data_IF_326560991654
#
_entry.id   IF_326560991654
#
_cell.length_a   1.000
_cell.length_b   1.000
_cell.length_c   1.000
_cell.angle_alpha   90.00
_cell.angle_beta   90.00
_cell.angle_gamma   90.00
#
_symmetry.space_group_name_H-M   'P 1'
#
loop_
_entity.id
_entity.type
_entity.pdbx_description
1 polymer ?
#
# COMPACT_ATOMS: atom_id res chain seq x y z
N UNK A 1 0.25 -0.23 -13.27
CA UNK A 1 -0.30 -0.61 -12.50
C UNK A 1 0.00 -2.03 -12.43
N UNK A 2 0.31 -3.04 -11.71
CA UNK A 2 0.25 -4.29 -11.55
C UNK A 2 -1.00 -5.33 -11.80
N UNK A 3 -0.68 -6.35 -12.51
CA UNK A 3 -2.06 -6.89 -13.16
C UNK A 3 -2.91 -7.53 -11.31
N UNK A 4 -2.00 -7.74 -10.82
CA UNK A 4 -3.44 -8.30 -9.19
C UNK A 4 -3.20 -7.04 -8.48
N UNK A 5 -2.98 -5.87 -8.45
CA UNK A 5 -3.49 -4.48 -8.07
C UNK A 5 -4.63 -3.86 -8.97
N UNK A 6 -4.55 -4.24 -10.24
CA UNK A 6 -5.49 -4.02 -10.71
C UNK A 6 -7.02 -4.89 -10.60
N UNK A 7 -6.73 -6.01 -10.43
CA UNK A 7 -7.78 -7.24 -9.86
C UNK A 7 -8.18 -6.86 -8.83
N UNK A 8 -7.39 -6.88 -7.72
CA UNK A 8 -8.02 -5.78 -6.53
C UNK A 8 -9.04 -4.92 -6.48
N UNK A 9 -8.69 -3.81 -7.42
CA UNK A 9 -9.14 -2.66 -8.05
C UNK A 9 -10.39 -2.86 -8.12
N UNK A 10 -10.85 -4.06 -8.88
CA UNK A 10 -11.70 -4.35 -9.75
C UNK A 10 -12.80 -5.15 -8.58
N UNK A 11 -12.46 -5.83 -7.72
CA UNK A 11 -13.11 -6.59 -6.99
C UNK A 11 -13.35 -5.81 -5.72
N UNK A 12 -12.84 -5.10 -5.60
CA UNK A 12 -13.14 -3.55 -4.00
C UNK A 12 -14.42 -2.40 -5.31
N UNK A 13 -14.16 -2.39 -6.59
CA UNK A 13 -15.60 -2.27 -7.03
C UNK A 13 -16.97 -2.78 -7.11
N UNK A 14 -16.31 -3.96 -7.66
CA UNK A 14 -17.41 -4.45 -6.99
C UNK A 14 -18.20 -5.04 -5.72
N UNK A 15 -17.24 -5.19 -4.63
CA UNK A 15 -17.73 -5.34 -3.13
C UNK A 15 -18.81 -3.87 -2.91
N UNK A 16 -17.91 -2.25 -3.34
CA UNK A 16 -18.29 -1.44 -3.24
C UNK A 16 -20.12 -1.18 -3.68
N UNK A 17 -20.34 -1.69 -5.18
CA UNK A 17 -21.46 -1.43 -5.64
C UNK A 17 -22.28 -2.61 -5.29
N UNK A 18 -21.91 -3.64 -4.50
CA UNK A 18 -22.81 -4.39 -4.53
C UNK A 18 -23.31 -4.33 -2.42
N UNK A 19 -22.84 -3.35 -2.08
CA UNK A 19 -22.83 -2.90 -0.55
C UNK A 19 -23.62 -1.90 -1.00
N UNK A 20 -23.89 -1.06 -2.44
CA UNK A 20 -24.82 0.36 -2.18
C UNK A 20 -26.29 -0.34 -2.79
N UNK A 21 -26.36 -1.44 -3.67
CA UNK A 21 -27.08 -1.85 -4.63
C UNK A 21 -27.75 -3.36 -4.06
N UNK A 22 -27.42 -4.30 -3.65
CA UNK A 22 -28.08 -5.38 -3.07
C UNK A 22 -28.64 -5.21 -1.52
N UNK A 23 -29.53 -5.42 -1.30
CA UNK A 23 -30.00 -5.97 -0.10
C UNK A 23 -29.82 -7.40 0.64
N UNK A 24 -29.79 -8.20 -0.20
CA UNK A 24 -28.87 -9.57 0.00
C UNK A 24 -27.48 -9.15 0.31
N UNK A 25 -27.49 -9.36 1.45
CA UNK A 25 -25.50 -8.80 1.97
C UNK A 25 -25.05 -9.99 1.47
N UNK A 26 -25.06 -11.14 0.53
CA UNK A 26 -24.01 -12.52 0.84
C UNK A 26 -23.26 -12.42 -0.54
N UNK A 27 -23.50 -12.14 -1.57
CA UNK A 27 -22.61 -11.80 -2.77
C UNK A 27 -21.67 -10.53 -2.29
N UNK A 28 -22.30 -8.97 -1.74
CA UNK A 28 -21.21 -8.73 -1.03
C UNK A 28 -19.97 -9.25 0.20
N UNK A 29 -20.64 -10.60 1.12
CA UNK A 29 -19.58 -11.08 1.47
C UNK A 29 -18.47 -11.24 0.74
N UNK A 30 -19.02 -12.33 -0.19
CA UNK A 30 -18.16 -13.47 -1.11
C UNK A 30 -17.04 -12.73 -2.09
N UNK A 31 -17.41 -11.34 -2.56
CA UNK A 31 -16.65 -10.50 -3.10
C UNK A 31 -15.94 -9.91 -2.40
N UNK A 32 -15.95 -9.74 -1.03
CA UNK A 32 -15.11 -9.07 -0.04
C UNK A 32 -14.10 -10.28 0.21
N UNK A 33 -14.71 -11.26 0.44
CA UNK A 33 -13.52 -12.60 0.82
C UNK A 33 -12.42 -12.87 -0.34
N UNK A 34 -13.11 -12.89 -1.61
CA UNK A 34 -12.28 -12.98 -2.55
C UNK A 34 -11.08 -11.66 -2.64
N UNK A 35 -11.95 -10.42 -2.57
CA UNK A 35 -11.08 -9.16 -2.79
C UNK A 35 -10.18 -9.13 -1.51
N UNK A 36 -10.28 -10.01 -0.44
CA UNK A 36 -8.99 -9.90 0.61
C UNK A 36 -8.08 -10.98 0.19
N UNK A 37 -8.53 -12.16 -0.44
CA UNK A 37 -7.37 -13.07 -1.25
C UNK A 37 -7.05 -12.55 -1.82
N UNK A 38 -7.39 -11.94 -2.82
CA UNK A 38 -6.49 -11.01 -4.05
C UNK A 38 -5.17 -10.12 -3.49
N UNK A 39 -6.25 -9.32 -2.62
CA UNK A 39 -4.71 -8.59 -1.61
C UNK A 39 -3.98 -9.44 -0.97
N UNK A 40 -4.08 -10.46 -0.50
CA UNK A 40 -3.09 -11.66 0.13
C UNK A 40 -1.91 -11.82 -0.77
N UNK A 41 -2.45 -12.45 -1.97
CA UNK A 41 -1.95 -13.03 -3.03
C UNK A 41 -1.05 -11.91 -3.58
N UNK A 42 -1.46 -10.86 -3.53
CA UNK A 42 -0.90 -9.60 -4.55
C UNK A 42 0.61 -9.24 -3.44
N UNK A 43 0.26 -9.12 -1.85
CA UNK A 43 1.08 -9.21 -0.74
C UNK A 43 2.34 -10.13 -1.35
N UNK A 44 1.83 -11.44 -1.60
CA UNK A 44 3.24 -11.91 -1.90
C UNK A 44 3.69 -12.11 -3.57
N UNK A 45 3.01 -11.95 -4.09
CA UNK A 45 3.48 -11.60 -5.66
C UNK A 45 4.47 -10.82 -5.66
N UNK A 46 3.47 -9.34 -5.67
CA UNK A 46 3.93 -8.65 -6.19
C UNK A 46 4.78 -7.51 -5.25
N UNK A 47 4.37 -7.78 -3.62
CA UNK A 47 5.30 -7.19 -2.23
C UNK A 47 4.08 -5.92 -2.24
N UNK A 48 5.08 -5.04 -1.53
CA UNK A 48 4.00 -3.61 -0.55
C UNK A 48 4.46 -2.65 -1.02
N UNK A 49 3.63 -2.39 -1.73
CA UNK A 49 3.09 -0.70 -2.06
C UNK A 49 2.42 0.45 -0.95
N UNK A 50 3.30 1.08 -0.49
CA UNK A 50 2.45 2.23 0.49
C UNK A 50 1.28 2.95 0.21
N UNK A 51 1.71 3.12 -1.32
CA UNK A 51 0.32 3.66 -1.97
C UNK A 51 -0.79 2.79 -1.77
N UNK A 52 -1.01 1.50 -1.98
CA UNK A 52 -2.21 0.45 -2.04
C UNK A 52 -2.73 0.25 -0.40
N UNK A 53 -2.05 0.86 0.19
CA UNK A 53 -2.38 0.89 2.07
C UNK A 53 -4.08 1.52 1.90
N UNK A 54 -4.20 2.49 1.18
CA UNK A 54 -5.32 2.89 0.89
C UNK A 54 -6.65 1.62 0.98
N UNK A 55 -6.36 0.98 -0.02
CA UNK A 55 -7.09 -0.73 -0.85
C UNK A 55 -7.34 -1.33 0.51
N UNK A 56 -5.77 -1.51 0.77
CA UNK A 56 -5.82 -2.76 2.04
C UNK A 56 -6.83 -2.15 3.35
N UNK A 57 -6.84 -0.92 3.96
CA UNK A 57 -7.71 -0.36 4.76
C UNK A 57 -9.19 0.11 4.25
N UNK A 58 -9.15 0.00 2.97
CA UNK A 58 -10.83 0.09 2.66
C UNK A 58 -11.77 -1.22 3.31
N UNK A 59 -11.01 -2.30 3.22
CA UNK A 59 -11.50 -3.66 3.09
C UNK A 59 -12.31 -3.75 4.29
N UNK A 60 -11.42 -3.68 5.45
CA UNK A 60 -12.02 -3.50 6.86
C UNK A 60 -13.32 -2.92 7.42
N UNK A 61 -12.82 -1.65 6.98
CA UNK A 61 -13.83 0.00 6.83
C UNK A 61 -14.90 -0.57 6.04
N UNK A 62 -15.01 -1.05 4.91
CA UNK A 62 -16.43 -1.59 4.18
C UNK A 62 -17.39 -2.94 5.20
N UNK A 63 -16.18 -3.67 5.29
CA UNK A 63 -16.98 -4.90 6.93
C UNK A 63 -17.68 -4.34 8.14
N UNK A 64 -17.01 -3.46 8.59
CA UNK A 64 -17.63 -2.74 9.37
C UNK A 64 -18.39 -1.57 9.72
N UNK A 65 -18.57 -1.14 8.07
CA UNK A 65 -19.94 -0.37 7.72
C UNK A 65 -20.75 -1.53 7.45
N UNK A 66 -20.76 -2.28 6.95
CA UNK A 66 -21.71 -3.31 6.88
C UNK A 66 -22.51 -3.43 7.97
N UNK A 67 -21.21 -4.05 9.44
CA UNK A 67 -21.96 -4.20 10.37
C UNK A 67 -22.81 -3.55 11.05
N UNK A 68 -22.57 -1.87 11.22
CA UNK A 68 -23.26 -0.84 11.85
C UNK A 68 -24.38 -0.38 10.80
N UNK A 69 -24.45 -0.63 9.40
CA UNK A 69 -25.63 -0.17 8.43
C UNK A 69 -26.34 -1.30 7.94
N UNK A 70 -26.47 -2.58 8.77
CA UNK A 70 -27.40 -3.51 8.20
C UNK A 70 -28.45 -4.20 6.93
N UNK A 71 -29.05 -2.55 6.82
CA UNK A 71 -30.07 -2.60 6.13
C UNK A 71 -29.90 -1.40 4.80
N UNK A 72 -29.40 -0.49 5.45
CA UNK A 72 -29.12 0.69 4.52
C UNK A 72 -28.08 1.06 4.72
N UNK A 73 -27.11 1.95 3.83
CA UNK A 73 -25.97 2.59 3.64
C UNK A 73 -26.60 3.86 3.39
N UNK A 74 -25.91 4.76 4.70
CA UNK A 74 -26.29 6.10 4.36
C UNK A 74 -25.88 7.20 2.99
N UNK A 75 -26.06 8.24 2.62
CA UNK A 75 -25.61 9.10 1.63
C UNK A 75 -24.44 9.44 2.20
N UNK A 76 -24.04 9.70 3.36
CA UNK A 76 -22.61 10.67 3.65
C UNK A 76 -21.70 9.53 3.62
N UNK A 77 -22.33 8.37 4.27
CA UNK A 77 -21.07 6.97 4.29
C UNK A 77 -20.77 6.82 2.59
N UNK A 78 -21.68 6.31 1.56
CA UNK A 78 -21.46 5.96 0.50
C UNK A 78 -20.65 7.12 0.03
N UNK A 79 -20.80 8.41 -0.33
CA UNK A 79 -19.88 9.56 -0.94
C UNK A 79 -18.76 9.50 -0.04
N UNK A 80 -18.27 9.20 1.47
CA UNK A 80 -17.14 9.05 2.34
C UNK A 80 -16.40 7.60 1.54
N UNK A 81 -17.24 6.35 1.51
CA UNK A 81 -16.12 4.98 0.47
C UNK A 81 -16.05 5.49 -0.44
N UNK A 82 -16.85 6.13 -1.50
CA UNK A 82 -16.25 6.37 -2.75
C UNK A 82 -15.19 7.24 -3.00
N UNK A 83 -14.74 8.15 -2.02
CA UNK A 83 -13.87 9.66 -2.47
C UNK A 83 -12.74 8.73 -1.67
N UNK A 84 -12.53 7.57 -0.99
CA UNK A 84 -11.73 6.87 -0.63
C UNK A 84 -11.10 6.11 -1.58
N UNK A 85 -12.45 5.26 -1.88
CA UNK A 85 -11.81 4.61 -3.38
C UNK A 85 -11.45 5.16 -4.46
N UNK A 86 -11.43 6.48 -4.63
CA UNK A 86 -11.06 7.47 -5.83
C UNK A 86 -9.63 7.49 -5.27
N UNK A 87 -9.28 7.74 -4.30
CA UNK A 87 -7.69 7.82 -3.37
C UNK A 87 -7.41 6.88 -3.95
N UNK A 88 -7.62 5.11 -3.10
CA UNK A 88 -6.95 4.14 -3.61
C UNK A 88 -7.12 3.37 -5.21
N UNK A 89 -8.07 4.15 -6.25
CA UNK A 89 -7.07 4.00 -7.16
C UNK A 89 -6.26 5.46 -8.08
N UNK A 90 -6.01 6.45 -7.53
CA UNK A 90 -5.55 7.64 -8.33
C UNK A 90 -4.21 7.46 -7.56
N UNK A 91 -3.63 7.39 -6.38
CA UNK A 91 -2.31 7.18 -5.95
C UNK A 91 -1.58 6.13 -6.58
N UNK A 92 -1.82 5.18 -6.49
CA UNK A 92 -0.71 4.13 -7.14
C UNK A 92 -0.51 4.86 -8.68
N UNK A 93 -1.90 4.88 -9.76
CA UNK A 93 -1.27 5.79 -10.81
C UNK A 93 -0.27 6.96 -10.72
N UNK A 94 -0.50 7.85 -9.98
CA UNK A 94 0.02 9.00 -9.94
C UNK A 94 1.63 9.03 -9.47
N UNK A 95 1.77 8.14 -8.60
CA UNK A 95 2.76 7.53 -8.23
C UNK A 95 3.61 6.53 -8.64
N UNK A 96 4.17 6.35 -9.54
CA UNK A 96 4.74 5.07 -9.90
C UNK A 96 5.82 4.52 -9.22
N UNK A 97 6.28 3.83 -9.25
CA UNK A 97 7.48 2.94 -8.40
C UNK A 97 8.39 2.75 -9.36
N UNK A 98 9.35 3.44 -9.64
CA UNK A 98 10.42 3.46 -10.95
C UNK A 98 10.87 2.49 -10.06
N UNK A 99 11.62 1.77 -11.75
CA UNK A 99 12.64 0.24 -11.48
C UNK A 99 13.77 1.12 -12.08
N UNK A 100 14.86 0.56 -11.13
CA UNK A 100 16.20 1.16 -12.08
C UNK A 100 16.61 0.18 -13.29
N UNK A 101 16.51 0.59 -14.07
CA UNK A 101 17.36 0.15 -15.54
C UNK A 101 18.63 -1.21 -15.53
N UNK A 102 17.97 -2.70 -16.08
CA UNK A 102 19.18 -3.74 -15.77
C UNK A 102 20.55 -3.11 -15.99
N UNK A 103 21.86 -2.98 -15.39
CA UNK A 103 23.26 -2.94 -15.83
C UNK A 103 23.30 -3.19 -17.09
N UNK A 104 23.88 -2.52 -18.13
CA UNK A 104 23.96 -3.27 -19.48
C UNK A 104 25.14 -3.75 -19.79
N UNK A 105 26.28 -3.39 -18.65
CA UNK A 105 27.65 -4.28 -18.92
C UNK A 105 27.67 -5.93 -18.55
N UNK A 106 28.50 -6.74 -19.51
CA UNK A 106 28.64 -8.27 -19.69
C UNK A 106 28.88 -9.00 -18.29
N UNK A 107 29.34 -8.54 -16.74
CA UNK A 107 29.79 -8.63 -16.10
C UNK A 107 28.30 -8.41 -15.06
N UNK A 108 28.40 -9.40 -14.05
CA UNK A 108 27.58 -9.06 -12.59
C UNK A 108 27.95 -7.50 -11.77
N UNK A 109 27.19 -7.11 -10.96
CA UNK A 109 27.05 -6.39 -10.27
C UNK A 109 26.80 -6.61 -8.98
N UNK A 110 27.75 -6.56 -7.73
CA UNK A 110 27.99 -7.05 -6.95
C UNK A 110 27.58 -5.14 -6.14
N UNK A 111 27.13 -5.36 -4.64
CA UNK A 111 27.49 -3.80 -3.81
C UNK A 111 27.73 -4.90 -2.54
N UNK A 112 28.82 -3.87 -1.95
CA UNK A 112 28.69 -4.30 -0.66
C UNK A 112 28.79 -2.28 -0.20
N UNK A 113 28.24 -2.51 0.91
CA UNK A 113 28.99 -1.45 2.29
C UNK A 113 29.44 -1.37 3.40
N UNK A 114 30.28 -0.18 3.40
CA UNK A 114 31.37 -0.02 4.47
C UNK A 114 30.64 0.85 4.89
N UNK A 115 31.43 0.49 6.62
CA UNK A 115 31.32 1.39 7.46
C UNK A 115 32.39 1.95 7.88
N UNK A 116 32.53 3.14 8.07
CA UNK A 116 33.86 3.76 8.47
C UNK A 116 33.80 5.05 9.48
N UNK A 117 34.49 4.49 10.82
CA UNK A 117 34.97 5.14 11.62
C UNK A 117 36.28 5.82 11.79
N UNK A 118 36.23 7.45 12.08
CA UNK A 118 37.27 8.09 12.12
C UNK A 118 37.48 8.41 13.43
N UNK A 119 38.33 7.66 14.71
CA UNK A 119 38.54 7.86 15.80
C UNK A 119 39.19 9.40 15.93
N UNK A 120 39.70 9.84 15.01
CA UNK A 120 40.47 11.24 15.02
C UNK A 120 39.64 12.14 15.08
N UNK A 121 38.55 12.58 14.72
CA UNK A 121 37.67 13.76 14.69
C UNK A 121 36.26 13.08 15.17
N UNK A 122 35.77 14.20 16.01
CA UNK A 122 34.82 14.58 16.59
C UNK A 122 33.91 14.89 15.34
N UNK A 123 32.40 14.59 15.38
CA UNK A 123 31.42 14.24 15.13
C UNK A 123 30.26 16.38 15.04
N UNK A 124 30.68 16.56 14.21
CA UNK A 124 30.31 18.26 14.34
C UNK A 124 28.63 18.72 13.81
N UNK A 125 27.86 17.47 13.84
CA UNK A 125 26.79 17.96 13.59
C UNK A 125 25.91 16.94 14.42
N UNK A 126 26.23 16.71 15.94
CA UNK A 126 25.18 15.93 17.00
C UNK A 126 26.18 16.83 17.99
N UNK A 127 25.93 18.18 18.07
CA UNK A 127 26.80 18.83 19.24
C UNK A 127 25.91 18.30 20.74
N UNK A 128 24.82 17.66 20.90
CA UNK A 128 24.63 17.39 21.95
C UNK A 128 25.35 16.22 22.68
N UNK A 129 25.89 15.29 21.48
CA UNK A 129 27.05 14.18 21.74
C UNK A 129 28.41 14.62 21.98
N UNK A 130 29.02 15.47 23.37
CA UNK A 130 30.37 15.51 23.01
C UNK A 130 31.10 14.43 22.81
N UNK A 131 31.03 13.07 23.01
CA UNK A 131 31.89 12.16 22.56
C UNK A 131 31.44 11.50 21.24
N UNK A 132 30.78 12.17 20.13
CA UNK A 132 30.51 11.34 19.04
C UNK A 132 31.76 11.50 17.89
N UNK A 133 31.75 10.62 17.27
CA UNK A 133 32.92 10.12 16.32
C UNK A 133 32.42 10.53 15.09
N UNK A 134 33.22 11.15 14.33
CA UNK A 134 32.84 11.13 12.53
C UNK A 134 32.85 9.34 12.48
N UNK A 135 31.78 8.82 11.34
CA UNK A 135 31.51 7.80 10.71
C UNK A 135 30.97 8.76 9.14
N UNK A 136 31.19 7.51 8.41
CA UNK A 136 30.92 7.23 6.66
C UNK A 136 30.40 5.99 6.37
N UNK A 137 29.60 6.22 5.69
CA UNK A 137 28.96 4.97 4.86
C UNK A 137 29.36 5.34 3.50
N UNK A 138 29.69 4.22 2.95
CA UNK A 138 30.53 3.97 1.98
C UNK A 138 29.85 3.21 0.62
#
# INVERSE_FOLDING_TARGET
MRPLEILTLILIAGTLTALFTHKERKIFLYLLFAAIGAMSLQYFLEGQRWQFAFAVYLLPALYICHLFQKTKINFITKGFLSVWFSFSVLLPWIIPVFTLPNPSGPHEVGTELFHWVDSTRLEWFTDEDPNDIREIIV
#
